data_IF_297134782562
#
_entry.id   IF_297134782562
#
_cell.length_a   1.000
_cell.length_b   1.000
_cell.length_c   1.000
_cell.angle_alpha   90.00
_cell.angle_beta   90.00
_cell.angle_gamma   90.00
#
_symmetry.space_group_name_H-M   'P 1'
#
loop_
_entity.id
_entity.type
_entity.pdbx_description
1 polymer ?
#
# COMPACT_ATOMS: atom_id res chain seq x y z
N UNK A 1 5.20 -0.03 2.38
CA UNK A 1 3.46 0.04 2.96
C UNK A 1 3.13 1.24 3.32
N UNK A 2 3.16 2.15 2.43
CA UNK A 2 2.62 3.96 2.70
C UNK A 2 3.19 4.36 3.77
N UNK A 3 4.74 4.35 4.56
CA UNK A 3 5.13 4.37 5.50
C UNK A 3 3.88 4.30 6.86
N UNK A 4 3.48 5.06 7.99
CA UNK A 4 3.20 5.05 8.72
C UNK A 4 1.40 5.78 8.20
N UNK A 5 0.79 5.76 7.01
CA UNK A 5 -0.04 6.37 6.23
C UNK A 5 -0.94 5.36 7.21
N UNK A 6 -1.26 3.98 7.08
CA UNK A 6 -2.12 3.05 6.95
C UNK A 6 -2.18 2.90 8.69
N UNK A 7 -1.31 2.74 9.72
CA UNK A 7 -1.32 2.55 10.96
C UNK A 7 -2.36 3.79 11.22
N UNK A 8 -2.01 5.01 10.80
CA UNK A 8 -2.23 6.57 11.12
C UNK A 8 -4.03 6.83 11.11
N UNK A 9 -4.58 5.72 9.69
CA UNK A 9 -5.59 6.47 8.76
C UNK A 9 -6.73 6.92 9.68
N UNK A 10 -7.19 5.56 10.88
CA UNK A 10 -8.40 6.50 11.00
C UNK A 10 -8.02 7.93 12.16
N UNK A 11 -6.66 7.84 12.60
CA UNK A 11 -6.31 9.56 13.42
C UNK A 11 -6.79 10.08 12.49
N UNK A 12 -6.00 10.09 11.22
CA UNK A 12 -5.99 11.43 10.30
C UNK A 12 -8.26 11.73 9.99
N UNK A 13 -8.78 10.21 9.83
CA UNK A 13 -10.08 10.35 9.64
C UNK A 13 -10.96 11.08 10.85
N UNK A 14 -10.46 10.69 11.72
CA UNK A 14 -11.18 11.38 12.99
C UNK A 14 -10.86 12.64 13.47
N UNK A 15 -9.43 13.33 13.02
CA UNK A 15 -9.02 14.14 12.73
C UNK A 15 -9.86 15.70 11.55
N UNK A 16 -10.37 14.87 10.50
CA UNK A 16 -11.26 15.58 9.62
C UNK A 16 -12.24 16.09 10.29
N UNK A 17 -13.11 14.81 10.71
CA UNK A 17 -14.36 14.94 11.63
C UNK A 17 -14.30 15.97 12.41
N UNK A 18 -12.91 15.85 13.80
CA UNK A 18 -13.16 16.98 14.74
C UNK A 18 -12.58 18.01 14.61
N UNK A 19 -11.95 19.05 13.12
CA UNK A 19 -11.39 19.90 13.02
C UNK A 19 -12.72 21.19 13.03
N UNK A 20 -11.89 22.18 13.36
CA UNK A 20 -13.03 23.35 13.33
C UNK A 20 -13.36 23.60 11.95
N UNK A 21 -14.90 23.66 11.80
CA UNK A 21 -15.31 24.18 10.67
C UNK A 21 -14.44 25.55 10.09
N UNK A 22 -14.22 26.12 9.96
CA UNK A 22 -12.87 27.32 9.52
C UNK A 22 -12.18 26.92 8.83
N UNK A 23 -11.50 25.14 8.87
CA UNK A 23 -10.65 24.94 8.12
C UNK A 23 -11.55 24.38 7.43
N UNK A 24 -12.94 24.01 7.21
CA UNK A 24 -13.25 23.31 5.60
C UNK A 24 -12.61 21.70 5.54
N UNK A 25 -12.28 21.18 6.49
CA UNK A 25 -11.40 19.87 6.10
C UNK A 25 -13.18 18.65 5.26
N UNK A 26 -13.45 19.00 5.53
CA UNK A 26 -14.73 17.75 5.34
C UNK A 26 -15.12 18.21 3.94
N UNK A 27 -15.19 19.60 3.85
CA UNK A 27 -15.54 20.06 2.00
C UNK A 27 -15.02 19.43 1.06
N UNK A 28 -13.04 19.72 1.74
CA UNK A 28 -12.30 18.91 1.09
C UNK A 28 -12.07 17.30 0.62
N UNK A 29 -12.57 17.19 1.48
CA UNK A 29 -12.25 15.11 1.32
C UNK A 29 -14.05 14.96 1.75
N UNK A 30 -15.05 15.19 0.36
CA UNK A 30 -16.30 15.05 0.64
C UNK A 30 -16.38 13.45 0.91
N UNK A 31 -15.72 12.32 0.89
CA UNK A 31 -15.94 11.05 0.43
C UNK A 31 -15.45 10.58 1.98
N UNK A 32 -14.80 11.38 2.70
CA UNK A 32 -13.65 11.01 3.87
C UNK A 32 -12.53 10.32 3.90
N UNK A 33 -11.69 10.89 4.57
CA UNK A 33 -10.44 10.42 4.26
C UNK A 33 -10.15 8.83 4.07
N UNK A 34 -10.60 7.74 4.75
CA UNK A 34 -10.46 6.38 4.31
C UNK A 34 -10.90 6.07 2.98
N UNK A 35 -11.91 6.70 2.55
CA UNK A 35 -12.25 6.50 1.23
C UNK A 35 -11.16 6.53 -0.21
N UNK A 36 -10.85 7.79 0.43
CA UNK A 36 -9.61 8.26 -0.44
C UNK A 36 -7.77 7.66 -0.18
N UNK A 37 -7.66 6.83 0.78
CA UNK A 37 -6.70 6.33 1.46
C UNK A 37 -7.12 5.06 0.39
N UNK A 38 -8.29 4.69 0.68
CA UNK A 38 -8.07 3.05 0.14
C UNK A 38 -7.81 3.31 -1.41
N UNK A 39 -7.87 4.47 -2.04
CA UNK A 39 -7.90 4.58 -3.65
C UNK A 39 -6.07 4.34 -4.06
N UNK A 40 -5.10 4.59 -3.20
CA UNK A 40 -4.21 4.56 -3.44
C UNK A 40 -3.36 3.17 -3.46
N UNK A 41 -1.69 3.29 -3.87
CA UNK A 41 -1.08 1.94 -4.09
C UNK A 41 -0.21 2.10 -2.93
N UNK A 42 0.11 0.77 -2.19
CA UNK A 42 0.93 0.64 -1.15
C UNK A 42 2.36 -0.39 -1.40
N UNK A 43 3.36 -0.05 -1.81
CA UNK A 43 4.49 -0.96 -1.80
C UNK A 43 4.82 -1.84 -1.01
N UNK A 44 5.37 -2.85 -0.88
CA UNK A 44 5.91 -3.71 0.30
C UNK A 44 7.40 -3.56 0.41
N UNK A 45 8.18 -1.99 0.12
CA UNK A 45 9.24 -1.33 0.53
C UNK A 45 9.94 -1.39 1.42
N UNK A 46 11.11 -1.96 2.29
CA UNK A 46 11.52 -1.74 3.35
C UNK A 46 10.28 -2.25 4.41
N UNK A 47 9.08 -2.91 4.17
CA UNK A 47 8.16 -2.68 4.77
C UNK A 47 6.97 -4.45 4.64
N UNK A 48 7.67 -5.55 3.95
CA UNK A 48 7.71 -6.91 3.84
C UNK A 48 7.51 -8.06 5.01
N UNK A 49 6.28 -7.15 5.68
CA UNK A 49 6.52 -8.14 7.25
C UNK A 49 4.62 -7.98 7.39
N UNK A 50 4.39 -9.03 8.12
CA UNK A 50 3.05 -9.33 8.18
C UNK A 50 2.04 -8.20 9.10
N UNK A 51 2.86 -7.32 9.99
CA UNK A 51 1.80 -6.34 10.64
C UNK A 51 1.64 -5.40 9.89
N UNK A 52 2.45 -4.78 9.00
CA UNK A 52 2.37 -3.81 8.19
C UNK A 52 1.88 -3.65 7.13
N UNK A 53 1.60 -5.09 6.80
CA UNK A 53 0.49 -6.05 5.44
C UNK A 53 -0.58 -6.10 6.17
N UNK A 54 -0.94 -6.01 7.24
CA UNK A 54 -2.09 -6.36 8.30
C UNK A 54 -2.99 -4.82 8.09
N UNK A 55 -2.30 -3.96 8.34
CA UNK A 55 -2.35 -2.27 8.72
C UNK A 55 -2.49 -1.84 7.08
N UNK A 56 -2.08 -2.09 5.74
CA UNK A 56 -1.96 -1.68 4.65
C UNK A 56 -3.88 -2.48 4.21
N UNK A 57 -3.57 -3.48 4.58
CA UNK A 57 -5.18 -4.19 3.89
C UNK A 57 -6.45 -3.85 5.20
N UNK A 58 -5.87 -3.30 5.98
CA UNK A 58 -7.48 -2.90 6.61
C UNK A 58 -7.86 -1.28 5.93
N UNK A 59 -6.99 -0.66 5.28
CA UNK A 59 -7.08 0.56 4.49
C UNK A 59 -7.40 0.24 3.19
N UNK A 60 -6.97 -0.69 2.40
CA UNK A 60 -6.80 -0.66 1.11
C UNK A 60 -6.69 -1.90 0.76
N UNK A 61 -7.93 -2.51 -0.65
CA UNK A 61 -7.96 -4.12 -0.49
C UNK A 61 -6.67 -4.30 -1.50
N UNK A 62 -6.71 -5.70 -1.33
CA UNK A 62 -5.44 -6.55 -2.03
C UNK A 62 -4.89 -6.22 -3.02
N UNK A 63 -5.63 -5.43 -4.29
CA UNK A 63 -5.50 -4.74 -5.82
C UNK A 63 -4.53 -3.65 -5.07
N UNK A 64 -4.69 -2.93 -4.46
CA UNK A 64 -3.90 -1.70 -4.14
C UNK A 64 -2.39 -1.91 -3.36
N UNK A 65 -2.08 -3.35 -3.77
CA UNK A 65 -1.14 -3.96 -2.88
C UNK A 65 0.08 -3.98 -4.05
N UNK A 66 1.68 -3.36 -3.78
CA UNK A 66 2.40 -3.60 -5.19
C UNK A 66 3.97 -4.36 -4.30
N UNK A 67 4.08 -5.34 -5.10
CA UNK A 67 5.71 -5.56 -4.80
C UNK A 67 6.61 -4.36 -4.74
N UNK A 68 7.44 -3.85 -3.95
CA UNK A 68 8.96 -3.49 -3.91
C UNK A 68 9.81 -3.84 -2.91
N UNK A 69 10.87 -3.83 -3.39
CA UNK A 69 12.12 -4.02 -2.90
C UNK A 69 13.31 -2.94 -1.83
N UNK A 70 13.10 -1.77 -2.79
CA UNK A 70 13.71 -0.37 -2.31
C UNK A 70 15.47 -0.77 -3.02
N UNK A 71 15.87 -1.61 -4.23
CA UNK A 71 17.14 -1.92 -4.71
C UNK A 71 17.65 -0.27 -5.43
N UNK A 72 18.17 -0.08 -5.43
CA UNK A 72 19.61 -1.13 -4.70
C UNK A 72 19.59 0.15 -3.25
N UNK A 73 18.91 0.75 -3.09
CA UNK A 73 19.24 1.43 -1.37
C UNK A 73 19.09 0.61 -0.40
N UNK A 74 18.44 -0.82 -0.01
CA UNK A 74 18.20 -1.36 0.86
C UNK A 74 18.88 -3.02 0.31
N UNK A 75 19.72 -3.82 1.14
CA UNK A 75 20.08 -4.64 0.63
C UNK A 75 19.01 -5.81 0.75
N UNK A 76 18.60 -6.84 -0.62
CA UNK A 76 17.76 -7.71 -0.44
C UNK A 76 18.54 -9.02 0.93
N UNK A 77 17.33 -9.68 1.09
CA UNK A 77 17.55 -10.60 2.12
C UNK A 77 18.40 -11.92 1.84
N UNK A 78 19.41 -12.80 2.75
CA UNK A 78 19.88 -13.53 1.96
C UNK A 78 19.29 -14.86 1.35
N UNK A 79 19.38 -15.51 -0.07
CA UNK A 79 18.42 -16.77 -0.81
C UNK A 79 17.72 -16.18 -2.15
N UNK A 80 17.30 -17.02 -2.34
CA UNK A 80 16.48 -16.90 -3.49
C UNK A 80 14.79 -15.71 -3.63
N UNK A 81 14.70 -15.70 -2.31
CA UNK A 81 13.01 -15.01 -2.40
C UNK A 81 13.96 -13.51 -1.61
N UNK A 82 13.54 -12.48 -2.31
CA UNK A 82 14.05 -11.12 -2.12
C UNK A 82 12.97 -10.45 -1.34
N UNK A 83 11.82 -11.38 -0.44
CA UNK A 83 10.67 -11.01 0.36
C UNK A 83 9.80 -12.03 0.78
N UNK A 84 10.77 -13.05 1.69
CA UNK A 84 9.87 -13.99 2.38
C UNK A 84 8.99 -13.74 3.27
N UNK A 85 8.92 -12.63 4.13
CA UNK A 85 8.08 -11.84 4.51
C UNK A 85 6.49 -11.89 4.31
N UNK A 86 6.32 -11.85 2.89
CA UNK A 86 4.85 -12.36 2.15
C UNK A 86 4.80 -12.86 2.18
N UNK A 87 5.03 -14.41 2.68
CA UNK A 87 4.89 -15.78 2.59
C UNK A 87 3.13 -15.58 3.27
N UNK A 88 3.34 -14.85 4.37
CA UNK A 88 2.11 -14.35 4.85
C UNK A 88 0.83 -14.65 4.01
N UNK A 89 0.45 -14.05 3.09
CA UNK A 89 -0.30 -13.85 2.21
C UNK A 89 -0.40 -15.11 1.00
N UNK A 90 0.23 -15.97 1.66
CA UNK A 90 0.01 -17.39 0.64
C UNK A 90 -0.16 -17.42 -0.81
N UNK A 91 -1.56 -18.12 -1.53
CA UNK A 91 -1.67 -18.03 -2.81
C UNK A 91 -1.98 -16.69 -2.75
N UNK A 92 -2.01 -15.26 -1.90
CA UNK A 92 -2.44 -14.14 -2.83
C UNK A 92 -1.22 -13.60 -3.20
N UNK A 93 -0.17 -14.07 -2.83
CA UNK A 93 1.51 -13.23 -2.69
C UNK A 93 1.53 -12.86 -4.08
N UNK A 94 1.37 -13.86 -5.20
CA UNK A 94 1.45 -13.90 -6.58
C UNK A 94 0.75 -12.60 -7.20
N UNK A 95 -0.42 -11.76 -6.51
CA UNK A 95 -1.14 -10.98 -6.84
C UNK A 95 -0.80 -9.45 -6.77
N UNK A 96 -0.13 -9.53 -5.20
CA UNK A 96 1.01 -8.51 -4.97
C UNK A 96 2.13 -8.09 -5.80
N UNK A 97 2.95 -9.63 -5.85
CA UNK A 97 4.18 -9.81 -6.72
C UNK A 97 4.18 -9.36 -8.91
N UNK A 98 3.11 -9.57 -8.55
CA UNK A 98 3.17 -8.87 -10.41
C UNK A 98 1.54 -8.04 -10.85
N UNK A 99 0.23 -9.59 -10.18
CA UNK A 99 -0.63 -8.97 -11.34
C UNK A 99 -0.79 -7.50 -10.90
N UNK A 100 -1.15 -6.93 -9.75
CA UNK A 100 -1.70 -5.64 -9.45
C UNK A 100 -0.70 -4.59 -10.13
N UNK A 101 1.16 -4.61 -10.01
CA UNK A 101 1.81 -4.10 -10.64
C UNK A 101 1.09 -4.02 -12.78
N UNK A 102 1.15 -5.19 -13.07
CA UNK A 102 0.57 -5.07 -14.42
C UNK A 102 -0.60 -4.52 -14.62
N UNK A 103 -1.79 -4.61 -13.49
CA UNK A 103 -2.94 -3.79 -13.70
C UNK A 103 -2.82 -2.62 -13.60
N UNK A 104 -1.66 -1.75 -12.76
CA UNK A 104 -1.08 -0.30 -12.57
C UNK A 104 -0.68 0.14 -13.88
N UNK A 105 0.62 -0.50 -14.44
CA UNK A 105 1.15 0.22 -15.28
C UNK A 105 1.39 -1.20 -16.37
N UNK A 106 0.20 -1.23 -17.18
CA UNK A 106 0.76 -2.50 -18.15
C UNK A 106 1.94 -2.15 -19.18
N UNK A 107 2.35 -1.16 -19.61
CA UNK A 107 3.28 -0.51 -20.50
C UNK A 107 4.83 -0.96 -20.07
N UNK A 108 4.92 -0.95 -18.49
CA UNK A 108 6.13 -1.51 -17.92
C UNK A 108 6.39 -2.97 -18.26
N UNK A 109 5.17 -4.26 -18.50
CA UNK A 109 5.28 -5.25 -18.92
C UNK A 109 5.02 -5.47 -20.62
N UNK A 110 4.91 -4.90 -21.43
CA UNK A 110 4.77 -5.02 -22.61
C UNK A 110 6.36 -5.01 -23.20
N UNK A 111 6.33 -6.63 -23.91
CA UNK A 111 7.88 -6.28 -24.19
C UNK A 111 7.53 -5.44 -25.60
N UNK A 112 8.44 -4.27 -25.90
CA UNK A 112 8.75 -3.34 -27.60
C UNK A 112 9.32 -4.85 -28.42
N UNK A 113 8.70 -5.16 -29.28
CA UNK A 113 9.21 -6.15 -30.20
C UNK A 113 10.50 -5.90 -30.61
#
# INVERSE_FOLDING_TARGET
MGGAVPFLAHRLASLVERAPASLHLAERVPEGPLAYLARLYYDTALSNHAPGLAAALEVAPLERLVFGTDWPYAALPAGPDPAPGLGYLGSARAQVEGANARALVPRLFEVNP
#
